data_IF_094755905827
#
_entry.id   IF_094755905827
#
_cell.length_a   1.000
_cell.length_b   1.000
_cell.length_c   1.000
_cell.angle_alpha   90.00
_cell.angle_beta   90.00
_cell.angle_gamma   90.00
#
_symmetry.space_group_name_H-M   'P 1'
#
loop_
_entity.id
_entity.type
_entity.pdbx_description
1 polymer ?
#
# COMPACT_ATOMS: atom_id res chain seq x y z
N UNK A 1 3.36 14.33 -15.73
CA UNK A 1 4.54 14.22 -15.99
C UNK A 1 3.87 13.36 -17.17
N UNK A 2 4.83 13.74 -18.30
CA UNK A 2 4.27 12.71 -19.88
C UNK A 2 5.38 11.65 -19.84
N UNK A 3 4.83 9.68 -20.27
CA UNK A 3 5.57 9.33 -20.14
C UNK A 3 5.33 8.17 -21.37
N UNK A 4 6.49 8.55 -22.48
CA UNK A 4 6.40 8.35 -23.53
C UNK A 4 6.38 6.75 -23.45
N UNK A 5 5.53 5.90 -23.99
CA UNK A 5 5.13 4.60 -23.79
C UNK A 5 4.51 3.57 -24.77
N UNK A 6 4.45 4.66 -25.64
CA UNK A 6 3.87 4.12 -26.99
C UNK A 6 5.52 3.58 -28.00
N UNK A 7 5.35 2.23 -28.35
CA UNK A 7 6.76 2.24 -29.50
C UNK A 7 6.12 1.01 -30.11
N UNK A 8 6.20 1.04 -31.69
CA UNK A 8 5.47 -0.07 -32.17
C UNK A 8 4.44 -0.08 -32.34
N UNK A 9 3.69 0.53 -31.95
CA UNK A 9 1.74 0.48 -31.81
C UNK A 9 1.47 -0.52 -30.28
N UNK A 10 2.68 -0.62 -29.67
CA UNK A 10 2.50 -1.28 -28.68
C UNK A 10 2.88 -0.23 -27.01
N UNK A 11 1.76 -0.29 -26.41
CA UNK A 11 1.51 0.64 -25.13
C UNK A 11 2.91 -0.65 -23.65
N UNK A 12 3.56 0.10 -23.61
CA UNK A 12 4.39 -0.20 -22.38
C UNK A 12 4.01 -0.44 -21.20
N UNK A 13 2.68 0.65 -20.72
CA UNK A 13 1.58 0.53 -19.59
C UNK A 13 1.15 -0.96 -19.32
N UNK A 14 1.03 -1.46 -21.08
CA UNK A 14 0.20 -2.97 -20.51
C UNK A 14 1.26 -3.86 -20.83
N UNK A 15 2.20 -3.67 -20.68
CA UNK A 15 3.24 -5.09 -20.01
C UNK A 15 4.06 -5.22 -18.66
N UNK A 16 3.42 -4.52 -18.14
CA UNK A 16 3.25 -3.82 -16.47
C UNK A 16 2.45 -3.97 -15.80
N UNK A 17 2.59 -5.32 -14.60
CA UNK A 17 1.53 -5.28 -13.87
C UNK A 17 1.90 -5.24 -12.68
N UNK A 18 0.80 -5.42 -11.35
CA UNK A 18 1.53 -5.41 -10.40
C UNK A 18 1.66 -6.82 -9.73
N UNK A 19 2.50 -6.94 -8.39
CA UNK A 19 2.66 -8.50 -8.06
C UNK A 19 3.16 -8.17 -6.85
N UNK A 20 2.34 -8.79 -5.88
CA UNK A 20 3.12 -8.09 -4.18
C UNK A 20 3.29 -6.67 -4.08
N UNK A 21 2.48 -5.99 -4.73
CA UNK A 21 3.13 -4.38 -4.20
C UNK A 21 3.85 -4.00 -4.90
N UNK A 22 4.30 -4.70 -6.37
CA UNK A 22 5.77 -4.10 -7.04
C UNK A 22 5.30 -4.45 -8.49
N UNK A 23 5.84 -3.14 -9.24
CA UNK A 23 5.81 -3.46 -10.74
C UNK A 23 6.42 -4.19 -11.08
N UNK A 24 6.12 -4.81 -11.86
CA UNK A 24 6.60 -6.44 -12.42
C UNK A 24 6.14 -6.14 -13.91
N UNK A 25 7.11 -7.34 -14.77
CA UNK A 25 6.85 -7.58 -15.71
C UNK A 25 6.95 -9.09 -16.44
N UNK A 26 6.51 -10.21 -17.11
CA UNK A 26 7.08 -10.80 -17.38
C UNK A 26 7.95 -11.88 -18.52
N UNK A 27 8.43 -12.88 -18.74
CA UNK A 27 8.85 -13.36 -19.78
C UNK A 27 8.16 -13.13 -21.37
N UNK A 28 7.16 -13.35 -21.27
CA UNK A 28 6.08 -13.54 -22.19
C UNK A 28 5.87 -11.81 -23.12
N UNK A 29 5.93 -11.39 -21.94
CA UNK A 29 5.43 -9.34 -22.15
C UNK A 29 6.93 -8.99 -23.16
N UNK A 30 8.17 -9.33 -22.31
CA UNK A 30 9.41 -9.20 -22.66
C UNK A 30 9.71 -9.76 -23.85
N UNK A 31 8.95 -11.10 -24.54
CA UNK A 31 9.13 -11.68 -25.58
C UNK A 31 8.21 -11.01 -26.61
N UNK A 32 7.20 -10.52 -26.38
CA UNK A 32 6.48 -9.73 -27.38
C UNK A 32 7.48 -8.57 -27.66
N UNK A 33 7.50 -7.69 -26.75
CA UNK A 33 8.38 -6.35 -26.73
C UNK A 33 9.33 -6.41 -27.49
N UNK A 34 10.65 -7.39 -27.73
CA UNK A 34 11.34 -7.45 -28.40
C UNK A 34 11.26 -8.17 -29.72
N UNK A 35 10.38 -9.04 -30.17
CA UNK A 35 9.82 -9.85 -31.28
C UNK A 35 10.45 -10.89 -31.09
N UNK A 36 10.80 -11.73 -30.15
CA UNK A 36 11.36 -13.06 -29.62
C UNK A 36 10.72 -13.78 -29.46
N UNK A 37 11.01 -15.00 -29.23
CA UNK A 37 10.17 -16.54 -28.72
C UNK A 37 10.34 -16.44 -27.50
N UNK A 38 9.31 -16.67 -26.45
CA UNK A 38 9.20 -16.89 -25.19
C UNK A 38 10.50 -17.83 -24.34
N UNK A 39 10.57 -18.68 -25.28
CA UNK A 39 11.45 -20.13 -25.10
C UNK A 39 12.95 -19.57 -25.12
N UNK A 40 13.12 -18.12 -26.21
CA UNK A 40 14.61 -17.46 -25.92
C UNK A 40 14.89 -16.64 -24.59
N UNK A 41 13.68 -16.11 -24.25
CA UNK A 41 13.78 -14.51 -23.23
C UNK A 41 13.72 -15.66 -21.92
N UNK A 42 13.55 -16.85 -21.83
CA UNK A 42 13.80 -17.61 -20.64
C UNK A 42 15.20 -18.37 -20.50
N UNK A 43 15.91 -18.21 -21.61
CA UNK A 43 16.58 -18.74 -21.69
C UNK A 43 17.62 -17.78 -21.72
N UNK A 44 17.47 -16.62 -22.09
CA UNK A 44 18.13 -15.23 -21.85
C UNK A 44 18.46 -14.52 -20.35
N UNK A 45 16.96 -15.18 -19.70
CA UNK A 45 17.41 -14.92 -18.39
C UNK A 45 17.55 -15.66 -17.18
N UNK A 46 17.67 -17.39 -18.01
CA UNK A 46 19.11 -18.41 -17.19
C UNK A 46 20.33 -17.84 -17.16
N UNK A 47 20.25 -17.04 -18.34
CA UNK A 47 22.13 -17.08 -18.70
C UNK A 47 22.24 -15.81 -18.21
N UNK A 48 21.58 -14.75 -17.45
CA UNK A 48 21.79 -13.51 -17.24
C UNK A 48 21.52 -13.72 -15.58
N UNK A 49 20.80 -14.96 -14.73
CA UNK A 49 20.91 -15.21 -13.66
C UNK A 49 22.26 -15.94 -13.08
N UNK A 50 22.59 -16.59 -13.75
CA UNK A 50 24.12 -17.60 -13.98
C UNK A 50 25.34 -16.37 -13.66
N UNK A 51 25.14 -15.40 -14.86
CA UNK A 51 26.30 -14.38 -14.91
C UNK A 51 26.39 -13.45 -14.04
N UNK A 52 25.20 -13.09 -12.51
CA UNK A 52 25.24 -12.27 -11.78
C UNK A 52 26.06 -12.55 -10.63
N UNK A 53 26.52 -12.13 -10.23
CA UNK A 53 27.37 -12.34 -8.76
C UNK A 53 26.41 -12.00 -7.68
N UNK A 54 27.03 -13.42 -6.83
CA UNK A 54 26.18 -13.82 -5.55
C UNK A 54 25.56 -12.91 -4.67
N UNK A 55 26.14 -11.48 -4.96
CA UNK A 55 25.81 -9.87 -4.12
C UNK A 55 23.85 -9.54 -4.70
N UNK A 56 23.91 -9.57 -6.17
CA UNK A 56 23.13 -9.69 -6.68
C UNK A 56 21.42 -10.22 -5.92
N UNK A 57 20.44 -9.78 -5.76
CA UNK A 57 19.35 -10.74 -5.34
C UNK A 57 18.70 -11.28 -6.79
N UNK A 58 19.20 -12.35 -7.43
CA UNK A 58 19.14 -12.95 -8.66
C UNK A 58 16.99 -13.24 -8.19
N UNK A 59 16.78 -14.14 -7.06
CA UNK A 59 15.30 -14.41 -6.45
C UNK A 59 14.36 -13.67 -6.56
N UNK A 60 14.62 -12.18 -6.16
CA UNK A 60 13.63 -11.41 -6.18
C UNK A 60 13.54 -10.67 -7.24
N UNK A 61 14.34 -10.59 -8.11
CA UNK A 61 14.31 -10.07 -9.36
C UNK A 61 14.06 -10.83 -10.50
N UNK A 62 14.07 -11.89 -10.45
CA UNK A 62 13.81 -13.19 -11.65
C UNK A 62 13.05 -14.16 -10.57
N UNK A 63 11.80 -13.59 -10.48
CA UNK A 63 11.15 -14.94 -9.75
C UNK A 63 10.20 -16.32 -10.81
N UNK A 64 11.05 -17.23 -10.80
CA UNK A 64 10.29 -18.53 -11.29
C UNK A 64 8.97 -19.46 -11.41
N UNK A 65 8.23 -18.77 -12.14
CA UNK A 65 7.08 -18.75 -12.51
C UNK A 65 6.51 -20.00 -13.08
N UNK A 66 5.09 -20.93 -13.38
CA UNK A 66 4.88 -21.99 -13.75
C UNK A 66 3.05 -21.38 -14.45
N UNK A 67 2.66 -21.88 -15.51
CA UNK A 67 1.81 -21.42 -15.86
C UNK A 67 1.11 -23.06 -16.53
N UNK A 68 0.15 -23.44 -16.19
CA UNK A 68 -0.65 -24.88 -17.26
C UNK A 68 -0.94 -23.96 -18.70
N UNK A 69 -0.07 -25.05 -19.88
CA UNK A 69 -0.31 -24.35 -21.44
C UNK A 69 -1.65 -25.47 -21.72
N UNK A 70 -2.43 -25.16 -22.06
CA UNK A 70 -3.71 -25.96 -22.80
C UNK A 70 -2.92 -26.48 -23.85
N UNK A 71 -2.20 -25.49 -25.21
CA UNK A 71 -2.13 -26.45 -26.21
C UNK A 71 -0.91 -27.27 -25.96
N UNK A 72 -0.19 -27.69 -25.17
CA UNK A 72 0.61 -28.95 -24.86
C UNK A 72 0.23 -29.55 -23.65
N UNK A 73 -1.26 -30.16 -24.19
CA UNK A 73 -1.77 -31.18 -22.93
C UNK A 73 -1.92 -30.82 -21.53
N UNK A 74 -1.94 -29.75 -21.08
CA UNK A 74 -1.99 -28.76 -19.59
C UNK A 74 -0.79 -29.01 -19.00
N UNK A 75 0.68 -29.73 -19.50
CA UNK A 75 2.34 -29.16 -19.45
C UNK A 75 2.20 -28.07 -18.86
N UNK A 76 2.79 -28.12 -17.46
CA UNK A 76 3.30 -26.88 -17.33
C UNK A 76 4.35 -26.37 -17.65
N UNK A 77 4.16 -24.63 -18.10
CA UNK A 77 5.04 -24.06 -19.21
C UNK A 77 5.62 -23.14 -17.92
N UNK A 78 7.02 -23.19 -17.78
CA UNK A 78 8.27 -22.27 -17.29
C UNK A 78 8.00 -20.90 -17.80
N UNK A 79 8.07 -19.79 -16.70
CA UNK A 79 8.30 -18.33 -17.13
C UNK A 79 8.66 -17.88 -16.21
N UNK A 80 9.59 -16.33 -16.42
CA UNK A 80 9.75 -15.58 -15.13
C UNK A 80 9.07 -14.33 -15.24
N UNK A 81 8.59 -14.03 -13.87
CA UNK A 81 8.18 -12.35 -13.66
C UNK A 81 9.50 -11.40 -13.05
N UNK A 82 9.48 -10.35 -13.75
CA UNK A 82 10.78 -9.49 -13.26
C UNK A 82 10.77 -8.64 -13.01
N UNK A 83 11.67 -7.92 -12.10
CA UNK A 83 11.06 -6.67 -11.40
C UNK A 83 11.98 -5.94 -12.26
N UNK A 84 11.99 -4.54 -12.15
CA UNK A 84 12.43 -3.17 -12.82
C UNK A 84 14.22 -4.01 -13.14
N UNK A 85 14.94 -4.06 -12.22
CA UNK A 85 16.33 -4.23 -12.17
C UNK A 85 16.70 -5.15 -12.84
N UNK A 86 16.18 -6.65 -12.93
CA UNK A 86 16.19 -7.67 -13.34
C UNK A 86 15.62 -8.02 -15.33
N UNK A 87 14.99 -7.07 -15.36
CA UNK A 87 14.40 -6.73 -16.46
C UNK A 87 15.49 -5.85 -17.35
N UNK A 88 16.21 -4.70 -16.21
CA UNK A 88 16.94 -3.99 -16.87
C UNK A 88 18.47 -4.74 -17.43
N UNK A 89 18.93 -5.58 -16.29
CA UNK A 89 20.32 -6.52 -16.89
C UNK A 89 19.89 -7.39 -17.96
N UNK A 90 18.37 -7.83 -18.17
CA UNK A 90 17.93 -8.72 -19.36
C UNK A 90 18.59 -7.99 -20.57
N UNK A 91 17.59 -6.73 -20.66
CA UNK A 91 17.29 -6.26 -21.93
C UNK A 91 18.72 -4.99 -22.35
N UNK A 92 19.33 -4.74 -21.09
CA UNK A 92 21.01 -4.38 -21.51
C UNK A 92 21.69 -5.21 -22.37
N UNK A 93 21.59 -6.57 -22.52
CA UNK A 93 22.09 -6.98 -23.25
C UNK A 93 21.80 -7.54 -24.52
N UNK A 94 20.57 -6.57 -25.06
CA UNK A 94 19.93 -6.58 -26.31
C UNK A 94 20.20 -5.71 -27.14
N UNK A 95 21.33 -5.51 -28.42
CA UNK A 95 21.90 -4.51 -28.47
C UNK A 95 21.31 -4.02 -30.21
N UNK A 96 20.15 -4.85 -30.18
CA UNK A 96 19.42 -4.22 -31.64
C UNK A 96 19.45 -2.87 -31.95
N UNK A 97 19.47 -2.13 -33.14
CA UNK A 97 18.86 -0.74 -33.16
C UNK A 97 17.58 0.05 -33.12
N UNK A 98 16.83 -0.96 -32.88
CA UNK A 98 15.33 -0.54 -32.40
C UNK A 98 15.47 -1.01 -30.61
N UNK A 99 16.19 -1.69 -29.84
CA UNK A 99 16.09 -1.70 -28.80
C UNK A 99 16.56 -0.90 -27.95
N UNK A 100 17.02 0.05 -27.78
CA UNK A 100 17.27 1.62 -27.59
C UNK A 100 15.50 1.51 -27.13
N UNK A 101 14.63 2.02 -28.20
CA UNK A 101 13.22 2.81 -27.93
C UNK A 101 12.50 1.68 -27.08
N UNK A 102 12.42 0.45 -27.39
CA UNK A 102 12.00 -0.59 -26.23
C UNK A 102 12.70 -0.68 -25.23
N UNK A 103 13.45 -0.03 -24.58
CA UNK A 103 14.46 -0.16 -23.41
C UNK A 103 14.06 1.01 -22.86
N UNK A 104 14.16 2.55 -23.24
CA UNK A 104 12.91 3.63 -22.81
C UNK A 104 11.39 3.37 -22.14
N UNK A 105 10.80 2.67 -23.21
CA UNK A 105 9.58 2.56 -23.03
C UNK A 105 9.19 1.83 -21.82
N UNK A 106 9.93 0.92 -21.40
CA UNK A 106 10.04 -0.09 -20.30
C UNK A 106 10.73 0.74 -18.95
N UNK A 107 11.60 1.56 -19.21
CA UNK A 107 11.90 2.82 -18.15
C UNK A 107 10.30 3.21 -17.24
N UNK A 108 9.94 4.03 -18.64
CA UNK A 108 8.78 4.74 -18.49
C UNK A 108 7.60 4.37 -17.99
N UNK A 109 7.25 3.41 -18.27
CA UNK A 109 6.20 2.63 -18.21
C UNK A 109 6.20 1.97 -16.40
N UNK A 110 7.89 1.87 -16.07
CA UNK A 110 8.04 1.30 -14.49
C UNK A 110 7.69 2.48 -14.34
N UNK A 111 8.26 3.60 -14.32
CA UNK A 111 8.20 4.64 -13.54
C UNK A 111 6.83 5.27 -12.80
N UNK A 112 6.03 5.01 -14.55
CA UNK A 112 4.40 5.47 -13.87
C UNK A 112 3.76 4.83 -13.48
N UNK A 113 3.97 3.11 -13.44
CA UNK A 113 3.63 2.32 -12.35
C UNK A 113 3.69 3.00 -10.95
N UNK A 114 5.33 2.77 -10.93
CA UNK A 114 5.19 3.52 -9.56
C UNK A 114 4.58 4.49 -8.76
N UNK A 115 4.78 5.61 -9.76
CA UNK A 115 4.69 6.69 -9.11
C UNK A 115 2.37 6.12 -8.85
N UNK A 116 1.86 5.73 -9.46
CA UNK A 116 0.46 5.53 -9.64
C UNK A 116 0.53 4.41 -8.20
N UNK A 117 1.37 3.36 -7.32
CA UNK A 117 1.53 2.89 -6.29
C UNK A 117 1.20 3.88 -5.70
N UNK A 118 2.32 4.67 -5.17
CA UNK A 118 3.01 5.93 -4.65
C UNK A 118 1.62 6.85 -3.90
N UNK A 119 0.91 7.03 -5.03
CA UNK A 119 -0.26 8.08 -5.48
C UNK A 119 -1.35 7.04 -4.38
N UNK A 120 -1.66 5.87 -4.87
CA UNK A 120 -2.80 5.22 -4.20
C UNK A 120 -2.60 5.82 -2.26
N UNK A 121 -1.26 4.48 -2.14
CA UNK A 121 -0.25 4.64 -0.66
C UNK A 121 -0.59 6.23 -0.30
N UNK A 122 -0.20 6.91 -0.60
CA UNK A 122 -0.77 8.52 -0.05
C UNK A 122 -2.01 8.28 0.46
N UNK A 123 -2.83 8.52 -0.66
CA UNK A 123 -4.54 8.43 -0.07
C UNK A 123 -4.96 7.44 0.56
N UNK A 124 -4.32 6.67 0.80
CA UNK A 124 -4.78 5.49 2.19
C UNK A 124 -4.59 6.14 3.26
N UNK A 125 -2.81 6.33 3.29
CA UNK A 125 -2.36 7.12 4.50
C UNK A 125 -2.86 8.16 5.19
N UNK A 126 -3.66 8.90 4.31
CA UNK A 126 -4.60 10.20 4.36
C UNK A 126 -5.64 9.71 5.66
N UNK A 127 -6.39 8.89 4.85
CA UNK A 127 -7.82 8.14 4.86
C UNK A 127 -7.41 7.27 6.35
N UNK A 128 -6.90 6.96 6.52
CA UNK A 128 -5.89 6.03 8.05
C UNK A 128 -5.89 6.87 9.34
N UNK A 129 -5.18 8.00 8.74
CA UNK A 129 -4.31 9.23 9.54
C UNK A 129 -6.06 10.31 10.24
N UNK A 130 -6.89 10.48 9.51
CA UNK A 130 -8.01 11.29 9.37
C UNK A 130 -8.75 10.42 10.45
N UNK A 131 -9.13 8.98 9.73
CA UNK A 131 -9.98 8.43 11.06
C UNK A 131 -9.19 7.87 12.45
N UNK A 132 -7.77 7.62 12.46
CA UNK A 132 -7.08 7.54 13.60
C UNK A 132 -7.39 8.90 14.60
N UNK A 133 -7.49 9.93 13.87
CA UNK A 133 -7.25 11.57 14.41
C UNK A 133 -9.04 11.68 15.17
N UNK A 134 -10.13 11.40 14.71
CA UNK A 134 -11.59 11.22 15.09
C UNK A 134 -11.84 10.01 16.04
N UNK A 135 -10.97 8.79 16.20
CA UNK A 135 -10.59 7.86 17.23
C UNK A 135 -10.10 8.64 17.90
N UNK A 136 -9.20 9.23 18.34
CA UNK A 136 -8.26 10.22 19.51
C UNK A 136 -9.71 10.58 20.38
N UNK A 137 -10.00 11.84 19.04
CA UNK A 137 -10.57 12.63 19.94
C UNK A 137 -11.96 11.96 20.52
N UNK A 138 -12.63 11.00 20.00
CA UNK A 138 -13.25 9.99 20.65
C UNK A 138 -13.31 10.08 22.03
N UNK A 139 -12.14 8.91 21.68
CA UNK A 139 -11.95 8.35 22.96
C UNK A 139 -11.13 9.32 24.30
N UNK A 140 -10.82 10.26 23.72
CA UNK A 140 -10.49 11.35 24.87
C UNK A 140 -11.77 11.88 25.80
N UNK A 141 -12.94 11.97 24.76
CA UNK A 141 -14.11 12.74 25.18
C UNK A 141 -15.10 11.42 25.93
N UNK A 142 -14.69 10.78 25.55
CA UNK A 142 -15.29 9.21 26.66
C UNK A 142 -14.53 9.42 28.12
N UNK A 143 -13.31 9.23 27.87
CA UNK A 143 -12.02 9.04 29.20
C UNK A 143 -12.05 10.73 29.88
N UNK A 144 -12.84 11.74 29.21
CA UNK A 144 -13.23 12.76 29.94
C UNK A 144 -14.27 13.12 30.68
N UNK A 145 -15.56 12.19 30.08
CA UNK A 145 -17.15 12.57 30.38
C UNK A 145 -16.66 10.99 31.43
N UNK A 146 -15.99 10.38 31.60
CA UNK A 146 -15.73 9.24 32.62
C UNK A 146 -15.25 10.09 33.76
N UNK A 147 -14.05 10.87 33.90
CA UNK A 147 -13.65 11.72 34.92
C UNK A 147 -14.48 12.39 35.01
N UNK A 148 -15.11 13.34 34.60
CA UNK A 148 -16.14 14.37 35.10
C UNK A 148 -17.59 13.24 35.91
N UNK A 149 -17.81 12.44 35.43
CA UNK A 149 -18.65 11.39 36.43
C UNK A 149 -18.37 11.08 37.47
N UNK A 150 -16.79 10.99 37.40
CA UNK A 150 -16.33 10.47 39.12
C UNK A 150 -16.17 12.12 39.82
N UNK A 151 -15.68 13.07 39.38
CA UNK A 151 -15.68 14.19 40.06
C UNK A 151 -17.33 14.90 40.46
N UNK A 152 -18.29 14.23 39.55
CA UNK A 152 -19.88 14.41 40.29
C UNK A 152 -20.17 13.66 41.29
N UNK A 153 -19.84 12.48 41.20
CA UNK A 153 -20.41 11.61 42.28
C UNK A 153 -19.50 11.58 43.66
N UNK A 154 -18.07 11.72 43.02
CA UNK A 154 -17.17 12.02 44.55
C UNK A 154 -16.98 13.00 45.39
N UNK A 155 -17.09 14.04 44.25
CA UNK A 155 -17.09 15.52 44.74
C UNK A 155 -17.84 16.82 45.09
N UNK A 156 -18.83 16.63 43.61
CA UNK A 156 -19.22 18.11 43.40
C UNK A 156 -20.66 17.54 44.33
N UNK A 157 -21.36 16.38 43.78
CA UNK A 157 -22.46 15.79 44.49
C UNK A 157 -22.93 15.78 46.45
N UNK A 158 -21.45 15.56 46.58
CA UNK A 158 -21.83 15.52 48.49
C UNK A 158 -21.41 17.25 48.76
N UNK A 159 -21.10 17.84 48.16
CA UNK A 159 -20.87 18.77 49.05
C UNK A 159 -21.98 19.89 48.49
N UNK A 160 -22.74 19.74 47.43
CA UNK A 160 -23.73 20.61 47.04
C UNK A 160 -24.99 19.58 48.23
N UNK A 161 -25.56 18.90 48.38
CA UNK A 161 -26.37 18.27 48.97
C UNK A 161 -26.35 18.67 50.34
N UNK A 162 -24.79 18.42 51.16
CA UNK A 162 -24.60 18.58 52.22
C UNK A 162 -24.65 20.65 52.77
N UNK A 163 -24.42 21.36 51.61
CA UNK A 163 -24.60 22.54 51.38
C UNK A 163 -26.62 22.92 51.65
N UNK A 164 -27.00 22.13 50.76
CA UNK A 164 -28.67 22.44 50.71
C UNK A 164 -29.33 22.20 51.95
N UNK A 165 -29.28 20.81 52.30
CA UNK A 165 -29.39 20.36 53.75
C UNK A 165 -29.10 21.56 54.86
N UNK A 166 -28.00 22.17 55.22
CA UNK A 166 -27.61 23.49 55.68
C UNK A 166 -28.66 24.53 55.61
N UNK A 167 -29.03 24.89 54.08
CA UNK A 167 -29.94 25.82 53.99
C UNK A 167 -31.02 25.58 54.42
N UNK A 168 -31.49 24.53 54.41
CA UNK A 168 -32.81 23.78 54.48
C UNK A 168 -33.30 23.97 55.99
N UNK A 169 -32.18 23.53 57.42
CA UNK A 169 -32.30 23.85 58.19
C UNK A 169 -32.16 25.01 59.19
N UNK A 170 -31.46 26.12 58.19
CA UNK A 170 -31.41 27.48 58.82
C UNK A 170 -32.96 28.09 58.14
N UNK A 171 -33.78 28.19 56.91
CA UNK A 171 -34.61 28.25 56.79
C UNK A 171 -35.80 27.88 57.34
N UNK A 172 -35.53 26.53 58.21
CA UNK A 172 -36.43 25.86 59.35
C UNK A 172 -36.78 26.63 60.90
N UNK A 173 -36.14 28.14 60.89
CA UNK A 173 -35.72 28.74 62.03
C UNK A 173 -37.27 28.72 62.10
N UNK A 174 -37.58 27.85 63.44
CA UNK A 174 -39.02 28.17 64.42
C UNK A 174 -39.55 29.86 64.28
N UNK A 175 -40.48 30.26 64.07
CA UNK A 175 -40.79 31.41 65.16
C UNK A 175 -41.26 31.45 66.27
N UNK A 176 -40.57 31.31 66.95
CA UNK A 176 -40.77 31.23 68.79
C UNK A 176 -42.65 31.75 69.39
N UNK A 177 -42.85 31.21 69.20
CA UNK A 177 -44.04 31.53 70.08
C UNK A 177 -45.74 31.32 68.91
N UNK A 178 -45.40 30.82 67.99
CA UNK A 178 -46.37 29.58 66.67
C UNK A 178 -46.31 28.51 67.23
N UNK A 179 -47.06 28.27 68.91
CA UNK A 179 -48.21 27.10 69.32
C UNK A 179 -49.08 27.32 69.92
N UNK A 180 -50.00 27.27 69.81
CA UNK A 180 -51.60 27.29 70.13
C UNK A 180 -51.61 26.34 71.43
#
# INVERSE_FOLDING_TARGET
>A
MHYPTIVNGIDFRDLIFVANNDPVTDSFMVAKAFGKLPKNVVRDIERTIEACPPEFDTKLNFELCYKNNELQNGKPQKFYRLRKDGLMLLVMSYTKKEAMRIKIAYINAFNWMYAMLQVGHRQFEEERNAVMLEYMKEKDVASMSGRLLNRWGKIKKPQLLARIERLEQHGQTVIPGLIN
#
